data_IF_020235510327
#
_entry.id   IF_020235510327
#
_cell.length_a   1.000
_cell.length_b   1.000
_cell.length_c   1.000
_cell.angle_alpha   90.00
_cell.angle_beta   90.00
_cell.angle_gamma   90.00
#
_symmetry.space_group_name_H-M   'P 1'
#
loop_
_entity.id
_entity.type
_entity.pdbx_description
1 polymer ?
#
# COMPACT_ATOMS: atom_id res chain seq x y z
N UNK A 1 -10.96 -16.25 -3.89
CA UNK A 1 -10.02 -16.03 -4.58
C UNK A 1 -11.20 -14.17 -5.18
N UNK A 2 -11.97 -14.45 -6.20
CA UNK A 2 -13.19 -13.45 -6.40
C UNK A 2 -13.02 -12.35 -5.55
N UNK A 3 -14.20 -12.92 -4.86
CA UNK A 3 -14.77 -11.82 -3.86
C UNK A 3 -13.89 -10.90 -3.04
N UNK A 4 -12.17 -11.57 -2.73
CA UNK A 4 -11.41 -10.75 -2.28
C UNK A 4 -10.49 -9.94 -3.30
N UNK A 5 -10.45 -9.93 -4.42
CA UNK A 5 -10.28 -9.07 -5.31
C UNK A 5 -8.69 -9.48 -5.59
N UNK A 6 -8.41 -10.89 -5.14
CA UNK A 6 -6.79 -11.09 -5.41
C UNK A 6 -6.75 -12.33 -6.29
N UNK A 7 -6.50 -11.85 -7.56
CA UNK A 7 -6.58 -12.78 -8.72
C UNK A 7 -5.20 -12.95 -9.00
N UNK A 8 -4.58 -14.66 -8.70
CA UNK A 8 -3.52 -15.05 -9.30
C UNK A 8 -3.09 -14.63 -10.75
N UNK A 9 -1.71 -14.19 -10.79
CA UNK A 9 -0.76 -13.98 -12.00
C UNK A 9 0.05 -15.15 -12.49
N UNK A 10 -0.49 -15.55 -13.44
CA UNK A 10 -0.02 -16.68 -14.04
C UNK A 10 1.49 -16.06 -14.22
N UNK A 11 2.84 -17.43 -14.20
CA UNK A 11 3.70 -17.41 -13.99
C UNK A 11 4.05 -18.27 -15.40
N UNK A 12 5.08 -18.15 -16.38
CA UNK A 12 5.12 -18.68 -17.68
C UNK A 12 6.08 -19.64 -16.93
N UNK A 13 6.08 -21.06 -17.26
CA UNK A 13 6.73 -22.22 -17.35
C UNK A 13 7.90 -22.21 -17.64
N UNK A 14 9.14 -21.74 -18.19
CA UNK A 14 10.08 -21.49 -18.02
C UNK A 14 11.18 -20.50 -17.24
N UNK A 15 10.19 -18.94 -16.92
CA UNK A 15 11.07 -18.02 -16.35
C UNK A 15 10.71 -18.39 -14.83
N UNK A 16 12.13 -18.19 -14.36
CA UNK A 16 12.56 -18.04 -12.73
C UNK A 16 11.24 -16.96 -12.12
N UNK A 17 10.89 -18.12 -11.36
CA UNK A 17 9.75 -16.96 -10.40
C UNK A 17 10.81 -16.50 -9.06
N UNK A 18 11.99 -16.90 -8.91
CA UNK A 18 12.39 -15.92 -7.32
C UNK A 18 12.54 -14.67 -7.42
N UNK A 19 12.59 -13.75 -8.23
CA UNK A 19 12.73 -12.28 -8.16
C UNK A 19 11.21 -11.44 -8.62
N UNK A 20 10.12 -12.91 -9.14
CA UNK A 20 8.91 -12.26 -8.88
C UNK A 20 8.56 -12.66 -7.37
N UNK A 21 8.50 -13.52 -6.93
CA UNK A 21 8.02 -14.09 -5.32
C UNK A 21 8.73 -13.01 -4.69
N UNK A 22 10.26 -12.61 -4.68
CA UNK A 22 10.59 -11.33 -4.05
C UNK A 22 10.09 -10.34 -4.07
N UNK A 23 9.66 -9.73 -5.13
CA UNK A 23 8.73 -8.68 -4.90
C UNK A 23 7.08 -8.67 -4.33
N UNK A 24 7.23 -9.91 -5.38
CA UNK A 24 5.39 -9.94 -4.37
C UNK A 24 5.07 -9.78 -3.00
N UNK A 25 6.44 -10.01 -2.18
CA UNK A 25 6.31 -10.38 -0.73
C UNK A 25 6.76 -9.48 0.11
N UNK A 26 7.06 -7.70 -0.63
CA UNK A 26 7.65 -6.69 -0.40
C UNK A 26 5.97 -5.86 -0.90
N UNK A 27 5.30 -6.46 -1.39
CA UNK A 27 4.12 -5.66 -2.49
C UNK A 27 2.87 -5.61 -1.81
N UNK A 28 2.35 -4.38 -1.37
CA UNK A 28 0.89 -4.52 -0.44
C UNK A 28 0.39 -3.44 -2.06
N UNK A 29 -1.35 -4.49 -1.65
CA UNK A 29 -2.14 -4.14 -3.03
C UNK A 29 -3.43 -3.63 -2.11
N UNK A 30 -3.62 -2.39 -2.83
CA UNK A 30 -4.28 -0.74 -2.79
C UNK A 30 -5.48 -0.56 -3.82
N UNK A 31 -6.85 -0.63 -2.87
CA UNK A 31 -7.97 -0.28 -3.61
C UNK A 31 -8.97 -0.13 -3.18
N UNK A 32 -9.57 1.06 -3.30
CA UNK A 32 -11.20 1.60 -3.13
C UNK A 32 -12.13 0.87 -3.83
N UNK A 33 -12.77 0.22 -3.19
CA UNK A 33 -13.64 -0.31 -3.89
C UNK A 33 -15.09 0.33 -3.71
N UNK A 34 -16.21 0.84 -3.13
CA UNK A 34 -17.27 1.17 -3.06
C UNK A 34 -17.10 2.39 -2.55
N UNK A 35 -16.32 2.76 -1.44
CA UNK A 35 -16.32 4.05 -0.62
C UNK A 35 -14.70 4.38 -1.13
N UNK A 36 -14.80 5.77 -0.68
CA UNK A 36 -13.60 7.01 -1.34
C UNK A 36 -12.72 6.88 -0.17
N UNK A 37 -12.51 5.98 0.59
CA UNK A 37 -11.11 5.73 1.08
C UNK A 37 -10.71 4.13 1.22
N UNK A 38 -9.44 4.00 1.71
CA UNK A 38 -8.44 2.58 1.47
C UNK A 38 -7.85 2.33 2.85
N UNK A 39 -6.94 1.39 2.94
CA UNK A 39 -6.26 1.54 4.42
C UNK A 39 -4.95 0.36 3.79
N UNK A 40 -3.96 0.14 3.88
CA UNK A 40 -2.80 -0.13 3.32
C UNK A 40 -1.81 -0.33 5.09
N UNK A 41 -1.08 -0.99 4.80
CA UNK A 41 -0.19 -1.73 5.95
C UNK A 41 1.01 -1.24 5.60
N UNK A 42 1.93 -0.41 6.05
CA UNK A 42 3.24 0.68 5.69
C UNK A 42 4.39 -0.46 6.28
N UNK A 43 4.10 -0.93 7.44
CA UNK A 43 5.07 -1.65 8.08
C UNK A 43 4.69 -2.56 9.55
N UNK A 44 5.78 -2.60 10.00
CA UNK A 44 5.55 -3.18 11.65
C UNK A 44 5.96 -2.27 12.68
N UNK A 45 5.73 -2.24 14.07
CA UNK A 45 6.64 -1.46 15.15
C UNK A 45 7.67 -1.65 15.19
N UNK A 46 8.39 -3.05 15.04
CA UNK A 46 10.02 -3.37 15.09
C UNK A 46 10.66 -2.54 13.92
N UNK A 47 10.26 -2.07 13.19
CA UNK A 47 11.10 -1.25 11.94
C UNK A 47 11.27 0.27 12.35
N UNK A 48 12.42 0.76 12.28
CA UNK A 48 12.78 1.86 12.84
C UNK A 48 12.32 3.37 12.24
N UNK A 49 11.66 4.16 12.90
CA UNK A 49 10.84 5.23 12.32
C UNK A 49 11.10 5.67 10.81
N UNK A 50 12.45 6.09 10.48
CA UNK A 50 12.84 6.51 9.48
C UNK A 50 12.30 5.74 7.97
N UNK A 51 12.54 4.62 8.03
CA UNK A 51 12.05 3.61 7.24
C UNK A 51 10.66 3.56 6.74
N UNK A 52 9.87 3.54 7.84
CA UNK A 52 8.58 3.79 8.39
C UNK A 52 8.23 5.10 6.97
N UNK A 53 8.38 6.07 7.40
CA UNK A 53 8.77 7.32 7.20
C UNK A 53 8.95 7.08 5.18
N UNK A 54 10.13 6.69 4.97
CA UNK A 54 10.09 6.67 3.72
C UNK A 54 9.21 5.44 3.25
N UNK A 55 8.74 4.63 3.80
CA UNK A 55 7.42 3.65 3.19
C UNK A 55 6.35 4.43 3.13
N UNK A 56 5.94 5.70 3.83
CA UNK A 56 4.90 6.52 3.87
C UNK A 56 5.06 7.13 2.77
N UNK A 57 6.26 7.87 2.19
CA UNK A 57 6.31 8.97 1.24
C UNK A 57 6.30 8.02 0.53
N UNK A 58 6.73 7.19 -0.09
CA UNK A 58 6.76 6.06 -1.36
C UNK A 58 4.97 5.74 -1.73
N UNK A 59 4.33 5.63 -0.80
CA UNK A 59 3.22 4.92 -0.50
C UNK A 59 2.18 6.57 -1.07
N UNK A 60 2.27 7.52 -0.40
CA UNK A 60 1.45 8.89 -0.70
C UNK A 60 2.09 8.93 -2.44
N UNK A 61 3.26 9.57 -2.96
CA UNK A 61 3.68 9.59 -3.87
C UNK A 61 3.16 8.69 -5.63
N UNK A 62 2.95 7.72 -5.32
CA UNK A 62 1.91 6.02 -5.76
C UNK A 62 0.64 6.39 -5.74
N UNK A 63 0.04 7.17 -4.59
CA UNK A 63 -1.32 7.45 -4.84
C UNK A 63 -1.29 8.95 -5.19
N UNK A 64 -1.10 9.82 -5.19
CA UNK A 64 -0.95 10.85 -5.51
C UNK A 64 -0.62 11.01 -7.42
N UNK A 65 0.07 10.07 -7.48
CA UNK A 65 0.83 10.40 -9.41
C UNK A 65 -0.55 9.28 -9.92
N UNK A 66 -1.65 8.41 -9.03
CA UNK A 66 -2.77 8.04 -9.85
C UNK A 66 -3.80 8.47 -9.66
N UNK A 67 -3.94 9.73 -8.99
CA UNK A 67 -5.32 10.66 -9.32
C UNK A 67 -5.14 11.79 -9.94
N UNK A 68 -5.72 11.86 -10.84
CA UNK A 68 -5.96 12.98 -11.89
C UNK A 68 -5.45 14.16 -10.97
N UNK A 69 -6.25 14.50 -10.06
CA UNK A 69 -6.50 16.00 -9.41
C UNK A 69 -4.98 15.89 -8.23
N UNK A 70 -4.39 14.53 -8.31
CA UNK A 70 -3.23 14.80 -7.00
C UNK A 70 -3.91 14.63 -5.73
N UNK A 71 -3.01 15.97 -5.04
CA UNK A 71 -3.26 15.91 -3.77
C UNK A 71 -4.67 16.37 -3.32
N UNK A 72 -5.04 17.54 -4.02
CA UNK A 72 -6.60 17.99 -4.13
C UNK A 72 -7.64 17.18 -3.92
N UNK A 73 -7.47 15.68 -3.97
CA UNK A 73 -8.25 14.73 -4.30
C UNK A 73 -8.44 13.80 -2.88
N UNK A 74 -7.35 14.27 -2.09
CA UNK A 74 -7.14 13.51 -0.63
C UNK A 74 -7.30 14.46 0.46
N UNK A 75 -8.45 14.21 1.09
CA UNK A 75 -9.19 15.40 1.93
C UNK A 75 -9.10 14.95 3.47
N UNK A 76 -7.96 13.55 3.84
CA UNK A 76 -7.29 13.85 4.95
C UNK A 76 -6.80 12.29 4.99
N UNK A 77 -5.19 12.45 5.76
CA UNK A 77 -4.64 11.11 6.11
C UNK A 77 -4.40 10.76 7.39
N UNK A 78 -4.04 9.80 7.57
CA UNK A 78 -4.05 8.89 8.89
C UNK A 78 -3.33 7.94 9.07
N UNK A 79 -2.25 7.84 10.36
CA UNK A 79 -1.75 7.08 10.43
C UNK A 79 -1.72 6.21 11.95
N UNK A 80 -1.65 5.15 12.05
CA UNK A 80 -2.17 4.61 13.10
C UNK A 80 -1.13 3.43 13.82
N UNK A 81 -1.12 2.97 14.71
CA UNK A 81 -0.38 1.21 15.17
C UNK A 81 -1.79 0.47 15.13
N UNK A 82 -1.61 -0.92 15.26
CA UNK A 82 -2.87 -1.92 15.05
C UNK A 82 -3.73 -1.14 16.31
N UNK A 83 -3.54 -1.34 17.17
CA UNK A 83 -4.09 -0.45 18.51
C UNK A 83 -3.99 0.64 19.45
N UNK A 84 -3.65 1.32 18.38
CA UNK A 84 -3.12 2.89 19.04
C UNK A 84 -3.98 3.79 18.60
N UNK A 85 -4.05 4.90 19.21
CA UNK A 85 -4.95 6.23 18.27
C UNK A 85 -4.40 6.42 17.03
N UNK A 86 -4.84 6.86 16.50
CA UNK A 86 -4.91 7.71 14.79
C UNK A 86 -3.96 9.21 15.09
N UNK A 87 -3.15 9.42 14.23
CA UNK A 87 -2.26 10.48 14.26
C UNK A 87 -2.66 11.13 13.02
N UNK A 88 -2.86 12.17 12.96
CA UNK A 88 -3.34 12.70 11.31
C UNK A 88 -1.60 13.63 10.92
N UNK A 89 -1.70 13.00 9.22
CA UNK A 89 -0.70 12.96 8.98
C UNK A 89 -0.72 14.58 8.05
N UNK A 90 -2.02 14.48 6.51
CA UNK A 90 -2.21 15.40 6.02
C UNK A 90 -4.12 15.86 6.58
#
# INVERSE_FOLDING_TARGET
LGPRGRMPRPVPPTADPTNLITAMRNTIRVRSRDKRTFHAAIGTRDMPPEDLAENLDAFMRRVVGKLERGRFNIQSAYVKTTMGPAVRYL
#
